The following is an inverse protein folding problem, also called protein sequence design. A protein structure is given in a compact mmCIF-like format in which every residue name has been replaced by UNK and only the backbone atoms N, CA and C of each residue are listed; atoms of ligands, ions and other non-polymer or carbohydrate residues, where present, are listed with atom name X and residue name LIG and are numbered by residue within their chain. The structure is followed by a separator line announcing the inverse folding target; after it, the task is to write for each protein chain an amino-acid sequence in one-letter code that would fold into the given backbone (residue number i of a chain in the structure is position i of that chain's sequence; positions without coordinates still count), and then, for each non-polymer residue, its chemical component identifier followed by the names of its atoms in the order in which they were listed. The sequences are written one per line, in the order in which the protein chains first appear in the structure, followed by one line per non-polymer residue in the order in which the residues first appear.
data_IF_324822982839
#
_entry.id   IF_324822982839
#
_cell.length_a   1.000
_cell.length_b   1.000
_cell.length_c   1.000
_cell.angle_alpha   90.00
_cell.angle_beta   90.00
_cell.angle_gamma   90.00
#
_symmetry.space_group_name_H-M   'P 1'
#
loop_
_entity.id
_entity.type
_entity.pdbx_description
1 polymer ?
#
# COMPACT_ATOMS: atom_id res chain seq x y z
N UNK A 1 -15.78 -5.60 -4.30
CA UNK A 1 -15.35 -4.35 -4.01
C UNK A 1 -16.53 -3.25 -4.16
N UNK A 2 -16.54 -2.00 -3.18
CA UNK A 2 -17.76 -1.08 -3.52
C UNK A 2 -16.46 0.31 -4.22
N UNK A 3 -16.07 -0.19 -5.45
CA UNK A 3 -14.99 0.81 -5.82
C UNK A 3 -15.33 2.28 -6.26
N UNK A 4 -16.42 3.05 -5.65
CA UNK A 4 -16.58 4.06 -5.48
C UNK A 4 -15.95 4.32 -4.60
N UNK A 5 -16.26 3.61 -3.02
CA UNK A 5 -15.55 4.57 -1.69
C UNK A 5 -14.04 3.40 -1.96
N UNK A 6 -13.68 3.14 -2.85
CA UNK A 6 -12.51 2.32 -2.54
C UNK A 6 -11.17 3.59 -2.93
N UNK A 7 -9.87 3.53 -1.53
CA UNK A 7 -8.51 4.25 -1.92
C UNK A 7 -7.42 3.41 -2.41
N UNK A 8 -6.43 3.56 -2.89
CA UNK A 8 -5.79 2.66 -2.88
C UNK A 8 -4.14 3.74 -2.54
N UNK A 9 -3.93 2.36 -1.15
CA UNK A 9 -2.65 2.63 -0.49
C UNK A 9 -1.27 1.62 -0.66
N UNK A 10 -0.73 3.01 -1.18
CA UNK A 10 0.36 2.31 -1.62
C UNK A 10 1.65 2.43 -0.48
N UNK A 11 2.49 1.32 -0.13
CA UNK A 11 2.52 0.97 1.70
C UNK A 11 4.49 0.98 0.97
N UNK A 12 4.65 2.20 1.67
CA UNK A 12 6.31 2.23 1.99
C UNK A 12 7.21 1.26 0.81
N UNK A 13 6.97 2.24 -0.45
CA UNK A 13 7.78 1.93 -1.76
C UNK A 13 8.66 2.99 -1.68
N UNK A 14 9.55 2.75 -0.61
CA UNK A 14 11.04 3.33 -0.46
C UNK A 14 12.32 2.84 -0.66
N UNK A 15 13.46 3.69 -1.18
CA UNK A 15 14.46 3.49 -1.67
C UNK A 15 14.73 2.23 -0.73
N UNK A 16 15.14 2.71 0.45
CA UNK A 16 15.30 1.55 1.89
C UNK A 16 14.81 0.16 1.84
N UNK A 17 13.47 0.14 1.45
CA UNK A 17 12.68 -1.30 1.13
C UNK A 17 13.21 -1.87 -0.94
N UNK A 18 13.54 -1.51 -1.05
CA UNK A 18 13.52 -1.85 -2.83
C UNK A 18 15.08 -1.92 -3.03
N UNK A 19 14.84 -3.23 -2.84
CA UNK A 19 16.29 -4.45 -3.31
C UNK A 19 15.98 -5.12 -4.43
N UNK A 20 17.11 -6.40 -4.63
CA UNK A 20 16.59 -7.45 -5.36
C UNK A 20 15.28 -8.08 -6.00
N UNK A 21 14.68 -8.14 -4.49
CA UNK A 21 13.82 -8.70 -3.95
C UNK A 21 12.35 -8.46 -4.22
N UNK A 22 12.53 -6.88 -4.22
CA UNK A 22 11.00 -6.38 -4.18
C UNK A 22 11.32 -5.24 -5.28
N UNK A 23 12.63 -4.57 -6.05
CA UNK A 23 12.05 -3.99 -7.12
C UNK A 23 11.14 -4.16 -7.82
N UNK A 24 11.16 -5.61 -8.01
CA UNK A 24 9.71 -6.03 -9.44
C UNK A 24 8.68 -5.62 -9.34
N UNK A 25 8.55 -5.17 -8.12
CA UNK A 25 6.32 -4.22 -8.25
C UNK A 25 6.68 -3.19 -8.08
N UNK A 26 7.81 -2.50 -8.19
CA UNK A 26 8.04 -0.68 -8.81
C UNK A 26 7.48 -0.13 -9.67
N UNK A 27 7.44 -1.04 -11.10
CA UNK A 27 6.84 -0.64 -12.75
C UNK A 27 5.29 -1.84 -12.45
N UNK A 28 5.21 -2.09 -12.02
CA UNK A 28 3.84 -2.95 -11.36
C UNK A 28 2.80 -1.56 -10.84
N UNK A 29 3.39 -1.17 -9.50
CA UNK A 29 2.61 -0.34 -8.82
C UNK A 29 2.55 1.10 -9.47
N UNK A 30 3.48 1.77 -10.41
CA UNK A 30 3.13 2.83 -11.12
C UNK A 30 2.74 3.31 -11.89
N UNK A 31 2.27 1.76 -12.80
CA UNK A 31 1.39 1.62 -14.15
C UNK A 31 -0.01 1.46 -13.03
N UNK A 32 -0.01 0.68 -12.03
CA UNK A 32 -1.43 0.75 -11.41
C UNK A 32 -1.92 2.32 -10.92
N UNK A 33 -1.02 2.56 -10.20
CA UNK A 33 -1.59 4.02 -9.69
C UNK A 33 -1.56 5.21 -10.70
N UNK A 34 -0.79 5.41 -12.28
CA UNK A 34 -1.64 5.88 -13.35
C UNK A 34 -2.93 5.31 -13.20
N UNK A 35 -3.20 4.40 -14.00
CA UNK A 35 -4.33 4.17 -14.50
C UNK A 35 -5.37 4.21 -13.01
N UNK A 36 -5.17 4.09 -12.15
CA UNK A 36 -6.06 4.14 -10.61
C UNK A 36 -6.47 5.90 -10.64
N UNK A 37 -5.63 6.92 -10.89
CA UNK A 37 -5.61 8.10 -10.73
C UNK A 37 -6.36 9.06 -11.90
N UNK A 38 -6.12 8.06 -13.28
CA UNK A 38 -6.32 8.91 -14.19
C UNK A 38 -7.70 8.66 -14.56
N UNK A 39 -8.34 6.95 -13.51
CA UNK A 39 -9.72 7.13 -13.28
C UNK A 39 -10.31 8.01 -12.26
N UNK A 40 -9.53 8.75 -11.49
CA UNK A 40 -9.92 10.11 -10.52
C UNK A 40 -10.37 9.29 -9.32
N UNK A 41 -9.29 8.46 -9.01
CA UNK A 41 -9.54 7.88 -7.84
C UNK A 41 -8.52 8.32 -6.88
N UNK A 42 -8.88 7.55 -5.54
CA UNK A 42 -8.33 8.14 -4.95
C UNK A 42 -6.59 7.34 -4.33
N UNK A 43 -5.71 7.89 -3.72
CA UNK A 43 -4.53 7.08 -3.80
C UNK A 43 -3.91 7.74 -2.63
N UNK A 44 -3.39 7.03 -1.65
CA UNK A 44 -2.73 7.54 -0.34
C UNK A 44 -1.33 6.64 -0.58
N UNK A 45 -0.13 7.51 -0.27
CA UNK A 45 1.25 6.98 0.14
C UNK A 45 1.33 6.68 1.56
N UNK A 46 1.81 5.70 2.16
CA UNK A 46 3.07 5.73 3.25
C UNK A 46 3.94 5.55 3.67
N UNK A 47 5.47 6.32 4.83
CA UNK A 47 6.31 6.23 4.59
C UNK A 47 7.10 5.62 5.71
N UNK A 48 7.70 4.52 6.07
CA UNK A 48 8.07 4.31 7.13
C UNK A 48 9.07 5.16 7.24
N UNK A 49 9.23 5.60 8.82
CA UNK A 49 10.48 6.17 9.91
C UNK A 49 11.26 5.98 10.81
N UNK A 50 12.35 5.13 10.94
CA UNK A 50 13.17 4.35 12.04
C UNK A 50 13.43 5.70 12.61
N UNK A 51 13.75 5.59 14.08
CA UNK A 51 14.07 6.48 14.64
C UNK A 51 15.26 5.82 15.60
N UNK A 52 16.30 6.25 16.25
CA UNK A 52 17.55 5.75 16.92
C UNK A 52 16.72 5.04 18.55
N UNK A 53 16.77 4.18 18.92
CA UNK A 53 16.66 3.69 19.83
C UNK A 53 14.78 2.95 20.04
N UNK A 54 14.75 2.60 18.53
CA UNK A 54 13.78 2.51 17.94
C UNK A 54 13.22 0.76 18.50
N UNK A 55 11.75 -0.18 18.73
CA UNK A 55 11.80 -1.39 18.46
C UNK A 55 12.77 -2.11 17.47
N UNK A 56 12.72 -1.98 16.77
CA UNK A 56 13.40 -2.34 15.65
C UNK A 56 15.07 -2.02 15.76
N UNK A 57 15.53 -0.78 15.97
CA UNK A 57 17.13 -1.07 16.36
C UNK A 57 17.33 -1.69 17.57
N UNK A 58 16.30 -1.76 18.84
CA UNK A 58 17.02 -2.78 20.13
C UNK A 58 16.50 -4.49 19.87
N UNK A 59 15.33 -4.60 19.18
CA UNK A 59 15.18 -6.04 19.31
C UNK A 59 15.64 -6.46 17.73
N UNK A 60 16.05 -6.10 16.52
CA UNK A 60 16.56 -6.60 15.21
C UNK A 60 17.90 -6.41 14.87
N UNK A 61 18.19 -5.20 15.67
CA UNK A 61 19.62 -4.54 15.40
C UNK A 61 19.58 -3.77 13.85
N UNK A 62 18.07 -3.24 13.38
CA UNK A 62 17.85 -2.71 12.24
C UNK A 62 18.11 -1.39 12.09
N UNK A 63 19.05 -0.78 11.90
CA UNK A 63 19.22 0.67 11.93
C UNK A 63 18.78 1.63 10.37
N UNK A 64 18.20 1.04 9.40
CA UNK A 64 18.44 1.37 8.29
C UNK A 64 16.79 2.55 8.35
N UNK A 65 16.36 3.54 7.03
CA UNK A 65 15.89 4.15 7.21
C UNK A 65 15.06 5.28 8.25
N UNK A 66 16.48 5.91 8.27
CA UNK A 66 16.35 7.06 9.42
C UNK A 66 16.55 8.56 8.60
N UNK A 67 16.54 8.12 7.63
CA UNK A 67 17.19 9.21 6.50
C UNK A 67 17.24 9.45 5.12
N UNK A 68 16.80 10.28 4.46
CA UNK A 68 17.27 10.36 3.11
C UNK A 68 18.85 9.50 2.79
N UNK A 69 18.40 8.99 1.67
CA UNK A 69 17.71 8.64 0.51
C UNK A 69 16.97 7.03 0.68
N UNK A 70 17.42 6.78 1.79
CA UNK A 70 16.54 5.65 1.66
C UNK A 70 15.15 5.62 2.60
N UNK A 71 14.71 6.87 2.92
CA UNK A 71 13.74 7.30 3.53
C UNK A 71 12.28 7.76 2.21
N UNK A 72 13.27 8.08 1.49
CA UNK A 72 11.98 8.51 0.02
C UNK A 72 11.65 7.63 -0.30
N UNK A 73 10.40 7.93 -1.12
CA UNK A 73 9.68 7.16 -2.01
C UNK A 73 10.71 7.33 -3.21
N UNK A 74 10.29 5.81 -4.13
CA UNK A 74 11.72 5.69 -5.17
C UNK A 74 10.95 6.70 -6.16
N UNK A 75 12.08 6.88 -7.06
CA UNK A 75 12.04 8.29 -7.88
C UNK A 75 10.88 7.93 -8.53
N UNK A 76 10.65 6.70 -9.34
CA UNK A 76 9.87 5.77 -10.49
C UNK A 76 8.20 6.13 -9.71
N UNK A 77 8.05 6.86 -8.74
CA UNK A 77 6.72 6.80 -8.04
C UNK A 77 6.44 8.60 -7.47
N UNK A 78 7.74 9.35 -7.56
CA UNK A 78 7.95 10.57 -6.68
C UNK A 78 6.80 11.80 -7.36
N UNK A 79 6.55 11.84 -8.57
CA UNK A 79 5.33 12.36 -9.03
C UNK A 79 4.35 12.41 -8.56
N UNK A 80 3.87 10.76 -8.64
CA UNK A 80 2.55 10.46 -8.26
C UNK A 80 2.47 10.11 -7.08
N UNK A 81 3.36 10.23 -5.68
CA UNK A 81 3.01 10.51 -4.09
C UNK A 81 3.17 12.46 -4.22
N UNK A 82 3.91 12.95 -4.93
CA UNK A 82 3.57 14.46 -4.80
C UNK A 82 2.24 14.79 -5.40
N UNK A 83 1.22 14.42 -6.01
CA UNK A 83 0.00 14.57 -6.81
C UNK A 83 -1.30 13.56 -6.20
N UNK A 84 -0.52 12.77 -4.89
CA UNK A 84 -1.68 11.76 -4.12
C UNK A 84 -2.55 12.73 -3.03
N UNK A 85 -3.51 12.27 -2.63
CA UNK A 85 -4.50 12.95 -1.53
C UNK A 85 -3.76 12.69 -0.35
N UNK A 86 -2.66 12.28 -0.13
CA UNK A 86 -1.64 12.18 1.13
C UNK A 86 -0.26 11.67 1.01
N UNK A 87 0.72 11.61 1.38
CA UNK A 87 1.94 10.77 2.06
C UNK A 87 1.66 11.03 3.51
N UNK A 88 1.60 9.76 3.98
CA UNK A 88 1.71 9.46 6.03
C UNK A 88 2.73 8.84 6.16
N UNK A 89 3.57 9.80 6.93
CA UNK A 89 4.26 9.26 7.64
C UNK A 89 4.53 8.46 8.81
N UNK A 90 4.43 7.24 9.53
CA UNK A 90 4.69 6.15 10.27
C UNK A 90 6.00 5.86 10.71
N UNK A 91 5.79 5.60 12.00
CA UNK A 91 7.22 4.94 12.92
C UNK A 91 6.82 3.64 13.21
N UNK A 92 6.01 2.83 12.80
CA UNK A 92 5.57 1.20 13.24
C UNK A 92 4.48 0.69 11.59
N UNK A 93 4.62 -0.78 11.76
CA UNK A 93 4.06 -1.02 10.64
C UNK A 93 2.74 -0.40 9.83
N UNK A 94 1.77 -0.33 10.92
CA UNK A 94 0.37 0.05 10.37
C UNK A 94 -0.05 1.38 9.95
N UNK A 95 -0.72 1.27 8.69
CA UNK A 95 -0.99 2.77 8.18
C UNK A 95 -1.85 3.72 9.39
N UNK A 96 -2.64 3.06 10.36
CA UNK A 96 -3.25 3.77 10.93
C UNK A 96 -2.72 4.50 12.09
N UNK A 97 -1.97 5.64 11.97
CA UNK A 97 -1.63 6.80 12.53
C UNK A 97 -3.05 7.47 12.63
N UNK A 98 -2.89 8.75 13.84
CA UNK A 98 -4.36 9.17 13.37
C UNK A 98 -4.39 10.03 12.77
N UNK A 99 -3.46 10.73 11.86
CA UNK A 99 -3.68 11.32 10.70
C UNK A 99 -4.47 10.83 10.06
N UNK A 100 -4.01 9.15 9.34
CA UNK A 100 -4.64 8.58 8.65
C UNK A 100 -5.84 8.46 9.08
N UNK A 101 -6.33 7.83 10.09
CA UNK A 101 -7.75 7.92 10.93
C UNK A 101 -8.22 8.97 10.43
N UNK A 102 -8.28 10.20 10.49
CA UNK A 102 -8.75 11.41 10.45
C UNK A 102 -9.18 11.39 9.17
N UNK A 103 -8.17 11.44 8.18
CA UNK A 103 -8.21 11.10 6.38
C UNK A 103 -9.16 10.23 6.23
N UNK A 104 -9.21 8.97 6.52
CA UNK A 104 -10.19 7.96 6.29
C UNK A 104 -11.67 8.28 6.52
N UNK A 105 -11.75 8.62 8.12
CA UNK A 105 -12.87 9.27 8.26
C UNK A 105 -13.49 10.28 7.65
N UNK A 106 -13.06 11.49 7.28
CA UNK A 106 -13.09 12.45 6.37
C UNK A 106 -13.31 12.18 5.19
N UNK A 107 -12.48 11.56 4.42
CA UNK A 107 -13.06 10.82 3.52
C UNK A 107 -13.69 10.24 2.66
N UNK A 108 -14.67 9.22 3.74
CA UNK A 108 -15.48 8.34 4.03
C UNK A 108 -15.35 7.25 3.48
N UNK A 109 -14.23 7.00 3.06
CA UNK A 109 -13.69 5.82 2.26
C UNK A 109 -14.16 4.51 2.72
N UNK A 110 -14.13 3.24 2.55
CA UNK A 110 -15.08 2.00 3.00
C UNK A 110 -13.96 0.83 2.50
N UNK A 111 -13.48 1.05 0.78
CA UNK A 111 -12.46 -0.07 1.02
C UNK A 111 -11.31 0.65 0.72
N UNK A 112 -10.46 -0.38 1.31
CA UNK A 112 -9.04 -0.14 1.22
C UNK A 112 -8.17 -1.42 0.35
N UNK A 113 -7.56 -0.93 -0.82
CA UNK A 113 -6.66 -1.77 -1.50
C UNK A 113 -5.27 -0.97 -1.51
N UNK A 114 -5.00 -2.43 -0.91
CA UNK A 114 -3.28 -2.07 -0.68
C UNK A 114 -2.45 -2.84 -1.47
N UNK A 115 -0.73 -2.34 -1.61
CA UNK A 115 -0.17 -2.45 -2.35
C UNK A 115 1.00 -2.14 -1.93
N UNK A 116 2.53 -2.05 -2.06
CA UNK A 116 3.55 -1.91 -1.80
C UNK A 116 4.42 -3.02 -0.96
N UNK A 117 5.31 -2.37 0.48
CA UNK A 117 6.46 -2.88 0.82
C UNK A 117 6.44 -3.11 2.35
N UNK A 118 6.88 -3.88 3.37
CA UNK A 118 6.60 -5.68 2.81
C UNK A 118 5.47 -6.25 3.15
N UNK A 119 5.16 -7.18 2.40
CA UNK A 119 3.75 -7.72 2.20
C UNK A 119 3.46 -8.53 3.62
N UNK A 120 4.92 -9.53 4.26
CA UNK A 120 4.02 -9.85 5.38
C UNK A 120 4.33 -8.78 6.54
N UNK A 121 4.59 -7.79 6.23
CA UNK A 121 5.04 -6.88 7.50
C UNK A 121 4.03 -5.09 7.28
N UNK A 122 4.54 -4.31 7.08
CA UNK A 122 3.54 -3.05 6.82
C UNK A 122 2.13 -3.48 6.26
N UNK A 123 1.82 -3.92 5.24
CA UNK A 123 1.25 -4.23 4.16
C UNK A 123 -0.05 -4.93 5.16
N UNK A 124 0.57 -6.33 5.21
CA UNK A 124 -0.38 -7.76 6.00
C UNK A 124 -1.20 -6.47 7.71
N UNK A 125 -0.04 -5.94 7.95
CA UNK A 125 -0.62 -5.54 9.40
C UNK A 125 -1.72 -4.29 9.36
N UNK A 126 -1.55 -3.41 8.12
CA UNK A 126 -2.06 -2.41 7.93
C UNK A 126 -3.77 -3.01 7.40
N UNK A 127 -3.79 -3.58 6.05
CA UNK A 127 -4.97 -4.74 5.98
C UNK A 127 -5.67 -5.02 6.92
N UNK A 128 -5.17 -5.75 7.74
CA UNK A 128 -5.57 -6.41 9.23
C UNK A 128 -6.06 -5.74 10.05
N UNK A 129 -5.32 -4.72 10.44
CA UNK A 129 -6.17 -3.68 10.81
C UNK A 129 -7.07 -2.69 10.46
N UNK A 130 -7.03 -2.87 9.25
CA UNK A 130 -8.47 -2.54 8.52
C UNK A 130 -9.38 -3.13 8.54
N UNK A 131 -9.19 -4.23 8.51
CA UNK A 131 -10.55 -5.39 9.21
C UNK A 131 -10.78 -5.23 10.01
N UNK A 132 -10.02 -5.16 11.16
CA UNK A 132 -10.40 -4.93 12.56
C UNK A 132 -11.20 -3.86 12.99
N UNK A 133 -11.18 -2.47 11.91
CA UNK A 133 -11.67 -1.22 12.20
C UNK A 133 -12.80 -1.17 11.40
N UNK A 134 -13.55 -2.21 10.61
CA UNK A 134 -14.15 -2.27 10.22
C UNK A 134 -14.35 -1.61 8.46
N UNK A 135 -13.30 -1.25 8.24
CA UNK A 135 -13.09 -1.18 6.37
C UNK A 135 -12.93 -2.47 5.53
N UNK A 136 -13.16 -2.87 4.21
CA UNK A 136 -13.03 -3.67 3.37
C UNK A 136 -11.95 -4.01 2.91
N UNK A 137 -10.37 -4.77 3.49
CA UNK A 137 -9.30 -4.38 2.89
C UNK A 137 -9.18 -5.52 1.70
N UNK A 138 -8.00 -4.68 0.85
CA UNK A 138 -7.87 -5.85 -0.17
C UNK A 138 -6.62 -5.51 -0.51
N UNK A 139 -5.78 -6.42 -0.63
CA UNK A 139 -4.08 -7.26 -1.06
C UNK A 139 -4.12 -7.38 -2.49
N UNK A 140 -3.15 -6.51 -3.25
CA UNK A 140 -3.02 -7.00 -4.35
C UNK A 140 -1.47 -7.66 -4.29
N UNK A 141 -1.55 -8.86 -4.47
CA UNK A 141 -0.78 -10.06 -4.68
C UNK A 141 0.35 -9.95 -5.40
N UNK A 142 0.26 -8.93 -6.68
CA UNK A 142 1.47 -8.93 -7.75
C UNK A 142 1.85 -7.78 -7.22
N UNK A 143 1.08 -6.79 -6.74
CA UNK A 143 2.00 -5.36 -6.71
C UNK A 143 2.25 -5.18 -5.37
N UNK A 144 2.42 -6.60 -4.54
CA UNK A 144 2.88 -6.38 -3.43
C UNK A 144 4.53 -6.99 -3.40
N UNK A 145 5.55 -7.00 -2.50
CA UNK A 145 6.60 -7.52 -2.51
C UNK A 145 7.10 -7.79 -0.91
N UNK A 146 8.09 -9.13 -0.35
CA UNK A 146 8.97 -8.89 0.94
C UNK A 146 10.23 -8.70 0.12
N UNK A 147 10.42 -7.51 1.33
CA UNK A 147 12.12 -7.43 0.59
C UNK A 147 13.00 -8.68 1.31
N UNK A 148 12.40 -9.36 2.66
CA UNK A 148 13.16 -10.41 2.58
C UNK A 148 13.23 -11.64 1.68
N UNK A 149 12.28 -11.82 0.36
CA UNK A 149 12.73 -12.42 -0.72
C UNK A 149 10.92 -13.35 -1.05
N UNK A 150 10.81 -14.17 -1.38
CA UNK A 150 9.52 -14.18 -1.99
C UNK A 150 9.04 -15.83 -0.88
N UNK A 151 9.86 -16.34 -1.03
CA UNK A 151 9.41 -17.38 0.49
C UNK A 151 8.91 -16.56 1.27
N UNK A 152 9.05 -15.59 1.94
CA UNK A 152 8.35 -14.54 3.08
C UNK A 152 7.06 -13.74 2.76
N UNK A 153 7.11 -13.27 1.54
CA UNK A 153 5.87 -12.78 0.74
C UNK A 153 5.18 -13.55 0.70
N UNK A 154 5.12 -15.00 0.24
CA UNK A 154 4.55 -16.58 0.16
C UNK A 154 3.74 -16.95 1.70
N UNK A 155 4.50 -16.85 2.45
CA UNK A 155 4.13 -16.79 4.05
C UNK A 155 3.18 -15.54 4.71
N UNK A 156 3.24 -14.22 4.04
CA UNK A 156 2.83 -13.39 4.29
C UNK A 156 1.40 -13.19 3.53
N UNK A 157 1.19 -13.64 2.14
CA UNK A 157 -0.22 -13.83 1.78
C UNK A 157 -0.77 -15.05 2.32
N UNK A 158 0.17 -16.12 2.34
CA UNK A 158 -0.58 -17.29 3.53
C UNK A 158 -1.58 -17.01 4.71
N UNK A 159 -0.85 -16.06 5.78
CA UNK A 159 -1.22 -15.06 6.70
C UNK A 159 -2.21 -14.82 6.20
N UNK A 160 -2.23 -13.59 5.29
CA UNK A 160 -3.34 -12.53 5.36
C UNK A 160 -4.49 -13.31 4.58
N UNK A 161 -4.48 -14.25 3.59
CA UNK A 161 -6.14 -14.98 3.46
C UNK A 161 -6.53 -15.55 4.89
N UNK A 162 -6.00 -16.03 5.79
CA UNK A 162 -6.47 -16.15 6.99
C UNK A 162 -6.92 -15.52 7.69
N UNK A 163 -6.48 -14.11 7.72
CA UNK A 163 -6.73 -13.41 8.61
C UNK A 163 -7.55 -11.91 7.96
N UNK A 164 -7.78 -11.42 7.09
CA UNK A 164 -8.75 -11.15 5.75
C UNK A 164 -9.99 -11.65 5.41
N UNK A 165 -9.48 -13.01 5.03
CA UNK A 165 -10.27 -13.62 3.86
C UNK A 165 -9.82 -13.75 2.82
N UNK A 166 -10.24 -14.97 2.09
CA UNK A 166 -9.44 -15.57 1.17
C UNK A 166 -9.60 -14.67 -0.49
N UNK A 167 -11.19 -14.25 -0.19
CA UNK A 167 -11.31 -13.09 -1.26
C UNK A 167 -10.75 -11.63 -1.06
N UNK A 168 -10.12 -11.43 -0.50
CA UNK A 168 -9.57 -9.87 -0.18
C UNK A 168 -7.94 -10.13 -0.67
N UNK A 169 -7.82 -11.11 -1.18
CA UNK A 169 -6.41 -11.37 -1.95
C UNK A 169 -6.95 -11.49 -3.51
N UNK A 170 -6.19 -10.19 -4.17
CA UNK A 170 -6.72 -10.05 -5.63
C UNK A 170 -5.29 -9.56 -6.22
N UNK A 171 -5.18 -9.35 -8.00
CA UNK A 171 -4.58 -9.35 -8.36
C UNK A 171 -4.32 -7.86 -9.08
N UNK A 172 -3.54 -6.73 -9.94
CA UNK A 172 -4.04 -5.49 -10.09
C UNK A 172 -4.93 -5.53 -11.55
N UNK A 173 -4.99 -6.70 -12.22
CA UNK A 173 -5.76 -7.45 -13.30
C UNK A 173 -6.88 -7.33 -13.01
N UNK A 174 -7.52 -8.16 -11.82
CA UNK A 174 -8.60 -8.15 -11.32
C UNK A 174 -9.66 -6.87 -10.70
N UNK A 175 -8.44 -6.20 -9.96
CA UNK A 175 -8.89 -4.32 -9.85
C UNK A 175 -9.02 -3.31 -10.64
N UNK A 176 -8.03 -3.53 -11.77
CA UNK A 176 -8.39 -2.88 -13.44
C UNK A 176 -9.94 -2.74 -14.17
N UNK A 177 -10.13 -4.43 -14.03
CA UNK A 177 -11.29 -4.92 -14.65
C UNK A 177 -12.77 -4.63 -13.80
N UNK A 178 -12.61 -3.68 -12.43
CA UNK A 178 -13.54 -3.39 -11.83
C UNK A 178 -13.45 -1.87 -12.14
N UNK A 179 -12.62 -1.27 -12.90
CA UNK A 179 -12.25 0.39 -13.33
C UNK A 179 -13.01 0.72 -14.56
N UNK A 180 -12.66 -0.92 -15.45
CA UNK A 180 -13.12 -0.71 -17.21
C UNK A 180 -14.74 -0.39 -17.45
N UNK A 181 -15.83 -0.73 -16.59
CA UNK A 181 -17.12 -0.65 -16.89
C UNK A 181 -17.04 0.98 -16.80
N UNK A 182 -16.05 1.78 -16.86
CA UNK A 182 -16.72 3.27 -16.36
C UNK A 182 -15.35 4.15 -17.09
N UNK A 183 -14.99 3.65 -18.15
CA UNK A 183 -13.93 4.28 -19.32
C UNK A 183 -15.06 4.69 -20.73
N UNK A 184 -16.01 3.88 -20.24
CA UNK A 184 -16.75 3.81 -21.40
C UNK A 184 -18.00 4.65 -21.42
N UNK A 185 -18.36 5.22 -20.23
CA UNK A 185 -19.30 6.20 -20.79
C UNK A 185 -18.85 7.43 -21.59
N UNK A 186 -19.32 7.91 -22.92
CA UNK A 186 -19.42 9.55 -23.60
C UNK A 186 -20.22 9.74 -22.85
N UNK A 187 -20.00 11.00 -22.38
CA UNK A 187 -20.77 12.36 -22.01
C UNK A 187 -21.74 12.54 -23.41
N UNK A 188 -23.24 12.16 -23.13
CA UNK A 188 -24.04 12.53 -23.57
C UNK A 188 -24.63 13.98 -23.37
N UNK A 189 -24.54 15.02 -23.57
CA UNK A 189 -25.03 16.52 -24.07
C UNK A 189 -24.77 16.87 -24.04
#
# INVERSE_FOLDING_TARGET
MDIDSAALIVVDVQNGFTNHNSRHVVPVISSLVSRWSTASRPVVFTRYRNYPESSFERFFGWSRLQSPPETDIVPELADQAASACAVLDKVGYTLFTDEAVALLGDAGWTDLVFCGIATESCVLKSAVDAFERGYTPWVLTDASASDAGPTVHDAGLTVARRLIGPRQLITTEDLLAQLAPRLEVPVLE
#
